data_IF_556008680197
#
_entry.id   IF_556008680197
#
_cell.length_a   1.000
_cell.length_b   1.000
_cell.length_c   1.000
_cell.angle_alpha   90.00
_cell.angle_beta   90.00
_cell.angle_gamma   90.00
#
_symmetry.space_group_name_H-M   'P 1'
#
loop_
_entity.id
_entity.type
_entity.pdbx_description
1 polymer ?
#
# COMPACT_ATOMS: atom_id res chain seq x y z
N UNK A 1 -21.13 -21.77 -8.27
CA UNK A 1 -20.84 -20.25 -7.72
C UNK A 1 -20.24 -19.77 -8.95
N UNK A 2 -21.07 -18.55 -8.53
CA UNK A 2 -20.87 -17.36 -9.78
C UNK A 2 -19.61 -16.53 -9.21
N UNK A 3 -18.94 -16.38 -9.94
CA UNK A 3 -17.36 -15.33 -10.26
C UNK A 3 -18.33 -13.89 -10.59
N UNK A 4 -18.61 -13.01 -9.63
CA UNK A 4 -18.64 -12.07 -10.06
C UNK A 4 -17.41 -10.65 -10.56
N UNK A 5 -17.58 -10.86 -11.83
CA UNK A 5 -15.81 -10.11 -12.37
C UNK A 5 -15.84 -8.34 -12.19
N UNK A 6 -15.24 -7.81 -11.93
CA UNK A 6 -15.09 -6.45 -11.72
C UNK A 6 -14.21 -5.86 -12.08
N UNK A 7 -14.27 -4.69 -13.33
CA UNK A 7 -12.85 -4.17 -13.72
C UNK A 7 -13.21 -2.30 -13.48
N UNK A 8 -12.35 -1.75 -12.55
CA UNK A 8 -12.38 -0.79 -11.65
C UNK A 8 -11.23 -0.01 -12.42
N UNK A 9 -11.39 1.67 -12.72
CA UNK A 9 -10.18 1.81 -13.18
C UNK A 9 -9.61 2.82 -12.00
N UNK A 10 -8.79 3.10 -11.43
CA UNK A 10 -8.33 3.77 -10.60
C UNK A 10 -6.89 5.01 -10.73
N UNK A 11 -7.02 6.41 -10.22
CA UNK A 11 -5.77 6.49 -9.79
C UNK A 11 -5.63 6.91 -8.63
N UNK A 12 -4.51 6.51 -7.97
CA UNK A 12 -3.76 7.10 -6.65
C UNK A 12 -3.90 8.62 -6.42
N UNK A 13 -3.73 9.33 -7.08
CA UNK A 13 -4.22 10.91 -6.69
C UNK A 13 -5.57 11.29 -6.33
N UNK A 14 -6.66 10.11 -7.32
CA UNK A 14 -7.86 10.60 -7.03
C UNK A 14 -8.47 10.14 -5.66
N UNK A 15 -8.68 11.23 -4.82
CA UNK A 15 -9.41 10.55 -3.52
C UNK A 15 -10.83 10.22 -3.48
N UNK A 16 -11.73 10.20 -4.76
CA UNK A 16 -12.66 9.42 -4.46
C UNK A 16 -12.54 8.19 -5.15
N UNK A 17 -10.94 7.68 -5.61
CA UNK A 17 -11.35 6.15 -5.84
C UNK A 17 -10.83 5.77 -4.79
N UNK A 18 -10.69 6.28 -3.57
CA UNK A 18 -10.69 5.71 -2.42
C UNK A 18 -11.78 5.32 -1.63
N UNK A 19 -12.60 6.40 -1.67
CA UNK A 19 -14.30 6.11 -1.21
C UNK A 19 -14.99 5.00 -2.07
N UNK A 20 -14.89 4.72 -3.48
CA UNK A 20 -15.16 4.07 -4.12
C UNK A 20 -14.80 2.82 -4.22
N UNK A 21 -13.36 2.66 -3.86
CA UNK A 21 -13.05 1.17 -3.04
C UNK A 21 -13.82 1.10 -1.92
N UNK A 22 -13.73 1.37 -1.14
CA UNK A 22 -14.45 1.53 0.41
C UNK A 22 -16.07 1.04 0.23
N UNK A 23 -16.66 2.09 -0.92
CA UNK A 23 -18.07 1.73 -1.17
C UNK A 23 -17.87 0.35 -2.02
N UNK A 24 -17.04 -0.25 -2.56
CA UNK A 24 -17.00 -1.89 -3.42
C UNK A 24 -17.26 -2.71 -2.26
N UNK A 25 -16.18 -2.51 -1.42
CA UNK A 25 -15.30 -3.54 -0.21
C UNK A 25 -16.72 -3.90 0.68
N UNK A 26 -17.30 -2.72 1.21
CA UNK A 26 -19.14 -2.79 1.79
C UNK A 26 -19.88 -3.59 1.16
N UNK A 27 -20.01 -3.06 0.11
CA UNK A 27 -20.86 -4.02 -0.68
C UNK A 27 -20.96 -5.51 -1.28
N UNK A 28 -19.39 -5.95 -1.67
CA UNK A 28 -18.86 -7.00 -1.51
C UNK A 28 -19.41 -7.61 -0.36
N UNK A 29 -19.01 -7.62 1.14
CA UNK A 29 -19.32 -8.07 2.28
C UNK A 29 -20.87 -8.00 2.48
N UNK A 30 -21.98 -7.00 2.22
CA UNK A 30 -23.18 -7.14 2.42
C UNK A 30 -23.67 -8.62 1.71
N UNK A 31 -22.91 -8.35 0.28
CA UNK A 31 -23.78 -9.74 -0.51
C UNK A 31 -22.54 -10.81 -0.13
N UNK A 32 -21.94 -10.60 -0.01
CA UNK A 32 -21.55 -12.37 1.14
C UNK A 32 -22.41 -12.56 1.80
N UNK A 33 -22.84 -11.86 2.68
CA UNK A 33 -23.86 -11.89 3.64
C UNK A 33 -25.37 -12.57 3.17
N UNK A 34 -25.60 -11.87 1.72
CA UNK A 34 -27.18 -12.45 0.69
C UNK A 34 -26.90 -14.01 1.00
N UNK A 35 -25.21 -13.78 -0.17
CA UNK A 35 -25.00 -15.06 -1.01
C UNK A 35 -23.33 -15.64 -0.64
N UNK A 36 -23.77 -16.56 0.57
CA UNK A 36 -22.03 -16.80 0.80
C UNK A 36 -21.15 -17.58 -0.49
N UNK A 37 -21.77 -18.02 -1.35
CA UNK A 37 -21.34 -19.12 -2.21
C UNK A 37 -21.08 -17.66 -3.05
N UNK A 38 -21.25 -16.12 -3.40
CA UNK A 38 -20.83 -15.90 -4.43
C UNK A 38 -19.00 -15.64 -4.72
N UNK A 39 -18.70 -15.40 -5.16
CA UNK A 39 -16.93 -14.94 -5.43
C UNK A 39 -16.73 -13.63 -6.19
N UNK A 40 -15.96 -12.81 -5.53
CA UNK A 40 -15.64 -11.68 -6.27
C UNK A 40 -14.29 -11.54 -6.99
N UNK A 41 -13.97 -11.13 -8.27
CA UNK A 41 -12.64 -11.03 -8.68
C UNK A 41 -12.76 -9.53 -9.24
N UNK A 42 -12.03 -8.41 -8.51
CA UNK A 42 -11.45 -7.14 -9.06
C UNK A 42 -9.72 -7.10 -9.29
N UNK A 43 -10.11 -6.06 -10.39
CA UNK A 43 -9.43 -5.43 -11.44
C UNK A 43 -9.16 -4.66 -11.82
N UNK A 44 -8.03 -3.74 -10.74
CA UNK A 44 -7.81 -2.30 -10.85
C UNK A 44 -6.92 -2.15 -12.45
N UNK A 45 -7.29 -1.12 -12.72
CA UNK A 45 -6.63 -0.45 -14.18
C UNK A 45 -6.24 1.05 -13.79
N UNK A 46 -5.61 1.40 -14.13
CA UNK A 46 -4.51 2.54 -14.44
C UNK A 46 -4.90 3.64 -15.51
N UNK A 47 -5.22 4.88 -14.27
CA UNK A 47 -5.50 6.16 -15.18
C UNK A 47 -4.51 7.29 -14.61
N UNK A 48 -4.34 7.89 -14.85
CA UNK A 48 -3.35 9.23 -15.25
C UNK A 48 -4.47 10.30 -14.77
N UNK A 49 -4.76 11.52 -13.93
CA UNK A 49 -5.38 12.42 -13.41
C UNK A 49 -4.39 13.54 -14.05
N UNK A 50 -3.27 13.43 -13.61
CA UNK A 50 -2.08 14.27 -14.11
C UNK A 50 -0.52 13.73 -14.35
N UNK A 51 -0.83 13.50 -15.90
CA UNK A 51 0.08 12.41 -16.25
C UNK A 51 1.40 13.41 -16.53
N UNK A 52 1.53 14.74 -16.59
CA UNK A 52 2.53 15.28 -16.31
C UNK A 52 3.47 16.11 -15.32
N UNK A 53 3.30 15.47 -14.30
CA UNK A 53 3.65 15.62 -12.90
C UNK A 53 4.87 14.66 -13.49
N UNK A 54 6.21 15.29 -12.61
CA UNK A 54 7.07 14.97 -12.11
C UNK A 54 6.77 13.15 -10.48
N UNK A 55 7.76 12.64 -10.40
CA UNK A 55 7.12 11.30 -9.62
C UNK A 55 7.26 11.94 -8.27
N UNK A 56 7.80 13.09 -7.22
CA UNK A 56 7.16 13.59 -6.48
C UNK A 56 7.80 14.79 -6.15
N UNK A 57 7.92 15.34 -4.93
CA UNK A 57 8.37 16.96 -5.14
C UNK A 57 6.99 17.93 -5.04
N UNK A 58 5.75 17.69 -4.99
CA UNK A 58 4.69 18.69 -5.42
C UNK A 58 3.98 18.75 -3.88
N UNK A 59 3.45 20.38 -3.25
CA UNK A 59 2.38 20.23 -2.65
C UNK A 59 1.25 19.38 -2.93
N UNK A 60 1.04 18.12 -1.54
CA UNK A 60 -0.44 17.58 -2.06
C UNK A 60 -1.63 18.71 -2.01
N UNK A 61 -1.34 19.22 -1.23
CA UNK A 61 -2.87 20.24 -0.88
C UNK A 61 -2.67 21.20 -2.46
N UNK A 62 -1.74 21.19 -2.96
CA UNK A 62 -1.77 22.48 -3.94
C UNK A 62 -2.23 21.23 -5.03
N UNK A 63 -2.14 19.95 -5.25
CA UNK A 63 -2.66 19.31 -6.01
C UNK A 63 -4.30 18.82 -6.00
N UNK A 64 -4.39 18.39 -4.81
CA UNK A 64 -5.98 18.76 -4.13
C UNK A 64 -6.75 19.71 -4.82
N UNK A 65 -6.21 20.78 -4.52
CA UNK A 65 -6.79 22.23 -4.82
C UNK A 65 -7.05 22.57 -6.31
N UNK A 66 -5.73 22.12 -7.29
CA UNK A 66 -6.42 22.09 -8.61
C UNK A 66 -7.31 21.08 -9.42
N UNK A 67 -7.16 19.90 -8.38
CA UNK A 67 -8.13 18.72 -8.99
C UNK A 67 -9.46 19.30 -8.50
N UNK A 68 -9.63 19.34 -7.25
CA UNK A 68 -11.50 19.39 -6.54
C UNK A 68 -11.92 20.48 -7.35
N UNK A 69 -10.69 22.35 -7.65
CA UNK A 69 -11.28 23.44 -8.17
C UNK A 69 -11.94 22.71 -9.31
N UNK A 70 -11.00 21.85 -10.55
CA UNK A 70 -11.50 21.64 -11.53
C UNK A 70 -13.02 21.11 -11.65
N UNK A 71 -13.86 19.92 -10.79
CA UNK A 71 -15.01 19.16 -10.73
C UNK A 71 -16.15 20.25 -10.35
N UNK A 72 -15.82 21.34 -9.99
CA UNK A 72 -17.13 22.31 -9.65
C UNK A 72 -16.82 23.90 -9.12
N UNK A 73 -15.31 24.35 -9.56
CA UNK A 73 -15.45 25.55 -9.06
C UNK A 73 -14.85 26.13 -8.17
N UNK A 74 -15.13 25.41 -6.72
CA UNK A 74 -14.92 25.72 -5.20
C UNK A 74 -14.14 24.53 -4.55
N UNK A 75 -12.75 25.00 -4.16
CA UNK A 75 -12.17 24.25 -3.41
C UNK A 75 -12.63 23.99 -2.10
N UNK A 76 -13.49 24.70 -1.55
CA UNK A 76 -13.75 24.86 0.22
C UNK A 76 -15.15 23.40 -0.39
N UNK A 77 -16.01 24.00 -0.91
CA UNK A 77 -17.25 23.10 -1.21
C UNK A 77 -16.88 21.90 -1.45
N UNK A 78 -15.48 21.20 -2.54
CA UNK A 78 -15.18 19.98 -2.62
C UNK A 78 -14.79 19.00 -1.44
N UNK A 79 -13.96 20.25 -0.83
CA UNK A 79 -12.38 19.27 0.02
C UNK A 79 -13.89 19.18 1.29
N UNK A 80 -14.86 19.76 1.94
CA UNK A 80 -15.78 18.97 2.74
C UNK A 80 -16.41 17.93 2.08
N UNK A 81 -17.37 18.19 0.58
CA UNK A 81 -17.67 16.69 0.58
C UNK A 81 -16.92 16.01 0.10
N UNK A 82 -15.63 15.59 -0.10
CA UNK A 82 -14.20 14.51 -0.15
C UNK A 82 -14.30 14.08 1.44
N UNK A 83 -13.98 15.07 2.46
CA UNK A 83 -13.96 15.02 3.54
C UNK A 83 -15.18 14.35 4.53
N UNK A 84 -16.42 14.58 4.36
CA UNK A 84 -17.53 14.13 4.63
C UNK A 84 -17.44 12.16 4.43
N UNK A 85 -16.95 12.34 2.85
CA UNK A 85 -17.31 10.89 2.43
C UNK A 85 -16.48 10.01 2.71
N UNK A 86 -14.99 10.36 3.11
CA UNK A 86 -13.79 9.80 3.92
C UNK A 86 -13.93 9.50 5.10
N UNK A 87 -14.71 9.88 6.16
CA UNK A 87 -15.39 10.04 7.33
C UNK A 87 -16.44 9.06 7.34
N UNK A 88 -17.51 8.86 6.58
CA UNK A 88 -18.95 7.37 6.16
C UNK A 88 -17.72 6.55 5.72
N UNK A 89 -16.86 6.85 4.72
CA UNK A 89 -16.05 5.54 4.85
C UNK A 89 -15.11 4.94 5.50
N UNK A 90 -15.19 5.45 6.96
CA UNK A 90 -14.14 5.24 7.85
C UNK A 90 -12.53 5.13 7.92
N UNK A 91 -12.23 6.24 6.96
CA UNK A 91 -11.18 6.41 6.94
C UNK A 91 -10.61 8.35 6.74
N UNK A 92 -9.67 8.77 7.05
CA UNK A 92 -9.40 10.00 7.51
C UNK A 92 -8.77 10.78 5.77
N UNK A 93 -9.02 12.01 5.40
CA UNK A 93 -8.76 12.38 4.13
C UNK A 93 -7.32 13.13 4.53
N UNK A 94 -6.05 12.93 3.84
CA UNK A 94 -4.71 13.68 4.45
C UNK A 94 -4.40 14.43 3.10
N UNK A 95 -4.24 15.38 2.86
CA UNK A 95 -4.08 16.72 1.86
C UNK A 95 -2.50 17.24 2.39
N UNK A 96 -1.63 16.94 3.37
CA UNK A 96 -0.30 17.27 3.52
C UNK A 96 0.66 16.65 2.71
N UNK A 97 1.65 16.70 3.13
CA UNK A 97 3.26 16.01 2.52
C UNK A 97 3.09 16.02 1.01
N UNK A 98 4.27 15.30 0.36
CA UNK A 98 4.67 15.74 -0.86
C UNK A 98 3.69 14.65 -1.57
N UNK A 99 2.99 15.12 -2.89
CA UNK A 99 2.70 14.08 -4.21
C UNK A 99 3.02 14.51 -5.40
N UNK A 100 2.96 13.11 -5.95
CA UNK A 100 3.70 13.12 -7.68
C UNK A 100 2.60 12.13 -8.46
N UNK A 101 3.12 11.97 -9.58
CA UNK A 101 2.78 10.72 -10.71
C UNK A 101 2.66 9.75 -10.21
N UNK A 102 1.45 9.04 -10.52
CA UNK A 102 0.86 7.09 -9.94
C UNK A 102 1.74 6.33 -10.47
N UNK A 103 2.74 6.62 -11.56
CA UNK A 103 3.08 5.53 -12.75
C UNK A 103 3.51 4.18 -12.18
N UNK A 104 4.39 4.97 -11.11
CA UNK A 104 5.30 3.78 -10.03
C UNK A 104 4.51 2.73 -9.78
N UNK A 105 3.42 3.54 -8.73
CA UNK A 105 2.40 2.98 -8.05
C UNK A 105 1.78 1.73 -9.40
N UNK A 106 1.34 2.30 -10.52
CA UNK A 106 0.60 1.62 -11.61
C UNK A 106 1.15 0.37 -11.80
N UNK A 107 2.40 0.60 -12.05
CA UNK A 107 3.72 -0.49 -12.05
C UNK A 107 3.70 -1.46 -11.41
N UNK A 108 3.58 -1.13 -9.63
CA UNK A 108 3.88 -2.28 -8.62
C UNK A 108 2.27 -2.73 -8.89
N UNK A 109 1.29 -2.46 -8.40
CA UNK A 109 -0.05 -2.83 -9.04
C UNK A 109 -0.32 -3.93 -10.31
N UNK A 110 0.63 -3.37 -11.12
CA UNK A 110 0.49 -4.55 -12.29
C UNK A 110 1.45 -5.41 -12.13
N UNK A 111 2.56 -5.55 -11.71
CA UNK A 111 3.36 -6.52 -11.33
C UNK A 111 2.47 -7.75 -10.15
N UNK A 112 1.88 -7.04 -8.90
CA UNK A 112 1.31 -7.92 -8.52
C UNK A 112 -0.17 -8.96 -8.88
N UNK A 113 -0.60 -7.97 -10.09
CA UNK A 113 -1.62 -8.80 -11.02
C UNK A 113 -0.76 -9.42 -11.62
N UNK A 114 -0.03 -9.44 -12.63
CA UNK A 114 0.83 -10.36 -13.33
C UNK A 114 1.40 -11.59 -12.51
N UNK A 115 1.67 -11.33 -11.26
CA UNK A 115 2.47 -12.45 -10.45
C UNK A 115 1.86 -13.33 -9.83
N UNK A 116 1.08 -12.68 -9.36
CA UNK A 116 0.10 -12.70 -7.64
C UNK A 116 -1.75 -13.04 -7.62
N UNK A 117 -2.15 -12.63 -9.29
CA UNK A 117 -3.21 -12.53 -9.45
C UNK A 117 -4.65 -11.05 -8.80
N UNK A 118 -5.59 -10.81 -8.81
CA UNK A 118 -6.70 -9.54 -8.29
C UNK A 118 -6.73 -9.47 -6.97
N UNK A 119 -6.64 -10.66 -5.92
CA UNK A 119 -6.62 -10.69 -4.50
C UNK A 119 -5.90 -9.95 -4.44
N UNK A 120 -3.95 -10.50 -5.18
CA UNK A 120 -2.86 -9.68 -4.28
C UNK A 120 -2.88 -8.31 -4.83
N UNK A 121 -3.23 -7.67 -6.21
CA UNK A 121 -3.06 -6.70 -6.31
C UNK A 121 -4.18 -5.42 -5.95
N UNK A 122 -5.46 -6.12 -5.36
CA UNK A 122 -6.38 -5.69 -4.54
C UNK A 122 -5.64 -5.04 -3.09
N UNK A 123 -5.21 -6.20 -2.66
CA UNK A 123 -4.11 -5.89 -1.20
C UNK A 123 -3.03 -4.84 -1.20
N UNK A 124 -1.93 -5.08 -2.57
CA UNK A 124 -1.47 -4.27 -2.68
C UNK A 124 -2.24 -2.81 -2.72
N UNK A 125 -3.01 -2.28 -3.33
CA UNK A 125 -4.02 -1.04 -3.29
C UNK A 125 -3.48 -0.01 -1.94
N UNK A 126 -4.35 -1.54 -0.98
CA UNK A 126 -4.77 -0.72 0.22
C UNK A 126 -2.94 -0.59 0.41
N UNK A 127 -1.97 -1.50 0.98
CA UNK A 127 -1.07 -1.03 1.16
C UNK A 127 0.06 -0.07 0.68
N UNK A 128 -0.64 0.56 -0.83
CA UNK A 128 0.18 1.22 -1.16
C UNK A 128 -0.67 2.83 -0.73
N UNK A 129 -1.96 2.90 0.14
CA UNK A 129 -2.48 4.15 0.61
C UNK A 129 -1.97 4.54 2.19
N UNK A 130 -1.20 2.98 2.89
CA UNK A 130 -0.95 3.45 4.16
C UNK A 130 0.21 3.66 3.91
N UNK A 131 1.41 3.00 2.87
CA UNK A 131 2.39 3.06 2.80
C UNK A 131 2.77 4.30 2.73
N UNK A 132 1.95 5.32 1.77
CA UNK A 132 1.72 6.81 1.73
C UNK A 132 1.76 7.40 2.95
N UNK A 133 1.14 7.02 3.29
CA UNK A 133 0.49 7.96 5.21
C UNK A 133 1.79 7.49 5.87
N UNK A 134 2.35 6.26 6.00
CA UNK A 134 3.33 6.00 6.65
C UNK A 134 4.87 6.65 6.32
N UNK A 135 5.01 6.49 4.74
CA UNK A 135 6.57 7.35 4.39
C UNK A 135 5.92 9.02 4.62
N UNK A 136 4.74 9.97 4.89
CA UNK A 136 4.98 11.24 5.31
C UNK A 136 5.02 11.25 6.67
N UNK A 137 5.28 10.21 7.65
CA UNK A 137 5.18 10.28 9.43
C UNK A 137 6.72 9.38 9.64
N UNK A 138 7.30 11.10 9.97
CA UNK A 138 8.74 10.36 10.62
C UNK A 138 9.00 9.62 11.36
N UNK A 139 7.40 9.49 12.53
CA UNK A 139 7.54 8.36 13.53
C UNK A 139 8.03 7.04 12.69
N UNK A 140 7.41 6.61 11.68
CA UNK A 140 7.83 5.50 11.08
C UNK A 140 9.36 5.36 10.69
N UNK A 141 10.09 6.87 10.51
CA UNK A 141 11.13 6.42 9.91
C UNK A 141 11.76 6.30 11.24
N UNK A 142 11.80 6.70 12.42
CA UNK A 142 12.27 6.13 13.43
C UNK A 142 12.18 5.46 14.24
N UNK A 143 11.14 4.10 13.71
CA UNK A 143 10.84 2.56 14.34
C UNK A 143 11.65 2.12 13.72
N UNK A 144 12.28 2.22 12.20
CA UNK A 144 13.15 1.58 11.21
C UNK A 144 14.47 1.74 11.72
N UNK A 145 14.72 3.46 11.92
CA UNK A 145 16.23 3.70 12.47
C UNK A 145 16.41 3.36 14.03
N UNK A 146 15.45 2.99 15.17
CA UNK A 146 15.42 1.77 16.06
C UNK A 146 16.06 0.67 16.05
N UNK A 147 15.43 -0.04 14.91
CA UNK A 147 15.59 -1.98 14.42
C UNK A 147 17.04 -1.51 13.85
N UNK A 148 17.20 -0.59 13.00
CA UNK A 148 18.46 -0.61 12.65
C UNK A 148 19.49 -0.09 13.60
N UNK A 149 19.39 0.06 15.12
CA UNK A 149 20.20 0.51 15.75
C UNK A 149 20.29 -0.84 16.75
N UNK A 150 19.36 -1.42 16.67
CA UNK A 150 19.39 -2.65 17.37
C UNK A 150 20.39 -3.77 16.82
N UNK A 151 20.18 -3.14 15.54
CA UNK A 151 21.23 -4.54 15.00
C UNK A 151 22.77 -4.10 15.13
N UNK A 152 23.15 -3.29 14.95
CA UNK A 152 24.09 -2.24 15.40
C UNK A 152 24.47 -3.35 17.07
N UNK A 153 23.84 -3.18 18.05
CA UNK A 153 23.87 -2.95 19.15
C UNK A 153 23.43 -4.42 19.96
N UNK A 154 23.53 -5.11 18.79
CA UNK A 154 23.46 -6.72 18.61
C UNK A 154 24.77 -6.83 18.22
N UNK A 155 25.63 -6.39 17.40
CA UNK A 155 27.01 -6.70 17.15
C UNK A 155 27.09 -6.37 15.62
N UNK A 156 25.93 -6.24 14.59
CA UNK A 156 25.73 -6.72 13.27
C UNK A 156 26.41 -5.39 12.76
N UNK A 157 27.63 -6.06 11.73
CA UNK A 157 28.70 -5.13 11.37
C UNK A 157 28.71 -4.68 9.98
N UNK A 158 27.48 -5.98 8.98
CA UNK A 158 27.71 -6.23 7.80
C UNK A 158 26.90 -7.52 7.45
N UNK A 159 26.30 -6.97 6.17
CA UNK A 159 24.99 -7.97 5.58
C UNK A 159 24.72 -8.45 4.88
N UNK A 160 24.16 -9.76 4.52
CA UNK A 160 22.98 -10.11 5.46
C UNK A 160 23.95 -10.97 6.49
N UNK A 161 23.13 -11.01 7.63
CA UNK A 161 23.67 -11.64 8.64
C UNK A 161 22.10 -12.22 9.18
N UNK A 162 21.47 -13.66 8.99
CA UNK A 162 20.41 -14.23 9.47
C UNK A 162 20.77 -14.97 10.92
N UNK A 163 19.77 -14.63 11.90
CA UNK A 163 19.99 -14.83 13.41
C UNK A 163 18.69 -15.92 13.73
N UNK A 164 18.73 -17.44 13.77
CA UNK A 164 17.72 -18.21 13.71
C UNK A 164 17.64 -18.45 15.16
N UNK A 165 15.93 -18.56 15.38
CA UNK A 165 15.92 -18.03 16.73
C UNK A 165 16.23 -17.61 17.75
N UNK A 166 16.75 -16.42 17.43
CA UNK A 166 17.47 -15.73 18.54
C UNK A 166 18.68 -16.26 18.95
N UNK A 167 19.18 -17.58 18.35
CA UNK A 167 20.27 -17.93 19.12
C UNK A 167 21.41 -18.27 17.94
N UNK A 168 21.51 -18.94 16.97
CA UNK A 168 22.48 -19.18 15.70
C UNK A 168 22.59 -18.23 15.17
N UNK A 169 23.61 -17.47 14.37
CA UNK A 169 24.11 -16.31 13.72
C UNK A 169 25.06 -17.13 12.89
N UNK A 170 24.46 -16.52 11.00
CA UNK A 170 24.72 -16.78 10.20
C UNK A 170 25.37 -15.37 9.17
N UNK A 171 26.50 -15.51 9.28
CA UNK A 171 26.83 -13.68 8.74
C UNK A 171 27.81 -14.18 7.44
N UNK A 172 26.99 -13.16 6.82
CA UNK A 172 27.38 -12.84 4.99
C UNK A 172 26.80 -14.00 4.59
N UNK A 173 27.45 -13.47 2.46
CA UNK A 173 26.59 -14.57 1.92
C UNK A 173 27.34 -15.93 1.69
N UNK A 174 26.77 -17.24 2.72
CA UNK A 174 27.01 -18.60 2.72
C UNK A 174 26.49 -19.24 1.85
N UNK A 175 26.91 -20.65 1.53
CA UNK A 175 26.36 -21.28 0.68
C UNK A 175 25.56 -21.94 1.27
N UNK A 176 24.27 -22.90 0.76
CA UNK A 176 23.22 -23.16 1.44
C UNK A 176 23.52 -24.37 2.64
N UNK A 177 24.45 -25.23 2.43
CA UNK A 177 25.05 -26.34 3.48
C UNK A 177 25.27 -25.58 4.88
N UNK A 178 25.92 -24.36 5.06
CA UNK A 178 25.90 -23.74 6.35
C UNK A 178 24.63 -23.58 7.19
N UNK A 179 23.23 -23.36 6.10
CA UNK A 179 22.10 -23.28 6.86
C UNK A 179 21.71 -24.61 6.82
N UNK A 180 21.71 -25.74 6.60
CA UNK A 180 21.59 -26.67 6.64
C UNK A 180 21.77 -27.36 7.70
N UNK A 181 23.17 -27.27 7.93
CA UNK A 181 23.99 -27.63 9.54
C UNK A 181 23.68 -26.77 10.68
N UNK A 182 22.87 -25.74 10.27
CA UNK A 182 22.34 -24.27 11.47
C UNK A 182 20.63 -25.46 11.80
N UNK A 183 19.72 -25.57 10.54
CA UNK A 183 19.07 -26.46 10.59
C UNK A 183 18.61 -27.84 11.54
N UNK A 184 19.65 -28.84 11.40
CA UNK A 184 19.90 -29.48 11.94
C UNK A 184 20.27 -29.69 13.61
N UNK A 185 21.20 -28.20 13.78
CA UNK A 185 21.09 -28.15 15.19
C UNK A 185 20.24 -27.86 15.70
N UNK A 186 19.13 -26.83 14.84
CA UNK A 186 18.12 -26.75 15.73
C UNK A 186 17.12 -27.42 15.79
N UNK A 187 16.62 -28.35 15.30
CA UNK A 187 16.15 -29.86 15.15
C UNK A 187 16.40 -30.96 16.61
N UNK A 188 18.42 -30.96 16.72
CA UNK A 188 18.14 -31.32 18.17
C UNK A 188 17.93 -30.54 19.13
N UNK A 189 17.94 -29.34 19.35
CA UNK A 189 17.95 -28.61 20.44
C UNK A 189 16.61 -28.69 21.16
#
# INVERSE_FOLDING_TARGET
MTVIKIEAVTDLLCPWCYVGKKNLERAIAQYRAIDPSAEFEVVWKPFYLSPALKSTGYDKRTIYKTYLTALSGDFATQLTRVTSAFADAGISLNIAGSMGNSRQAHKLLALALRRNGPAAQNRLLETLDDARAALDDDRTGKAVDEDVLEAKRAGITGVPTFTVQGRWRVGGNQEPDVFLRVFEKVDEA
#
